data_IF_872759361930
#
_entry.id   IF_872759361930
#
_cell.length_a   1.000
_cell.length_b   1.000
_cell.length_c   1.000
_cell.angle_alpha   90.00
_cell.angle_beta   90.00
_cell.angle_gamma   90.00
#
_symmetry.space_group_name_H-M   'P 1'
#
loop_
_entity.id
_entity.type
_entity.pdbx_description
1 polymer ?
#
# COMPACT_ATOMS: atom_id res chain seq x y z
N UNK A 1 27.91 6.14 -0.76
CA UNK A 1 26.84 5.98 -1.72
C UNK A 1 25.83 5.22 -0.85
N UNK A 2 24.23 6.25 -0.46
CA UNK A 2 23.51 5.75 0.77
C UNK A 2 22.38 4.84 -0.44
N UNK A 3 22.48 4.00 0.23
CA UNK A 3 21.29 2.82 -0.26
C UNK A 3 19.95 3.42 -0.71
N UNK A 4 19.54 4.04 -1.14
CA UNK A 4 18.07 4.43 -1.91
C UNK A 4 17.22 2.74 -1.74
N UNK A 5 16.83 2.98 -0.56
CA UNK A 5 15.46 2.08 -0.20
C UNK A 5 14.29 2.78 -0.25
N UNK A 6 13.86 2.97 -1.40
CA UNK A 6 12.81 3.28 -2.53
C UNK A 6 12.13 1.94 -1.62
N UNK A 7 11.21 1.56 -0.73
CA UNK A 7 10.27 1.06 -0.79
C UNK A 7 9.45 1.08 -1.65
N UNK A 8 9.12 -0.08 -2.73
CA UNK A 8 8.31 -0.36 -3.61
C UNK A 8 7.18 -0.41 -3.21
N UNK A 9 5.76 0.57 -3.80
CA UNK A 9 4.68 0.20 -2.70
C UNK A 9 3.92 -1.05 -3.45
N UNK A 10 3.60 -2.18 -2.49
CA UNK A 10 3.18 -3.27 -3.09
C UNK A 10 1.91 -3.34 -2.83
N UNK A 11 1.43 -4.75 -3.44
CA UNK A 11 -0.29 -5.24 -3.78
C UNK A 11 -0.71 -4.94 -2.20
N UNK A 12 0.09 -5.53 -0.89
CA UNK A 12 -0.28 -5.28 0.69
C UNK A 12 -0.42 -3.78 1.02
N UNK A 13 0.11 -3.09 0.44
CA UNK A 13 0.12 -1.40 1.05
C UNK A 13 -1.14 -0.77 0.11
N UNK A 14 -1.38 -1.18 -0.99
CA UNK A 14 -2.45 -0.66 -1.79
C UNK A 14 -3.47 -0.12 -1.16
N UNK A 15 -4.39 -0.74 -0.18
CA UNK A 15 -5.24 -0.32 0.17
C UNK A 15 -5.16 1.29 1.25
N UNK A 16 -4.23 0.34 1.71
CA UNK A 16 -3.30 1.82 2.85
C UNK A 16 -3.25 2.78 2.06
N UNK A 17 -2.48 2.91 1.14
CA UNK A 17 -1.96 3.66 0.43
C UNK A 17 -3.12 4.89 -0.35
N UNK A 18 -4.13 4.07 -0.75
CA UNK A 18 -5.15 4.30 -1.65
C UNK A 18 -5.73 5.59 -0.45
N UNK A 19 -6.49 4.53 1.10
CA UNK A 19 -7.25 5.37 2.51
C UNK A 19 -6.11 6.79 2.45
N UNK A 20 -5.11 6.71 2.89
CA UNK A 20 -3.94 7.20 3.23
C UNK A 20 -4.38 8.98 1.87
N UNK A 21 -4.28 8.61 0.86
CA UNK A 21 -4.39 9.68 0.08
C UNK A 21 -5.94 10.06 -0.49
N UNK A 22 -6.60 9.25 0.01
CA UNK A 22 -7.94 9.93 0.06
C UNK A 22 -8.14 10.88 1.01
N UNK A 23 -7.83 10.52 3.10
CA UNK A 23 -7.77 11.35 3.75
C UNK A 23 -7.10 12.39 3.41
N UNK A 24 -5.79 12.46 2.66
CA UNK A 24 -4.75 13.57 2.26
C UNK A 24 -5.57 14.62 1.63
N UNK A 25 -6.62 14.21 -0.18
CA UNK A 25 -7.42 14.61 -0.41
C UNK A 25 -8.17 16.08 -0.13
N UNK A 26 -8.63 15.94 1.18
CA UNK A 26 -9.70 16.33 1.63
C UNK A 26 -9.02 16.90 3.47
N UNK A 27 -8.18 17.19 3.67
CA UNK A 27 -7.08 17.16 4.42
C UNK A 27 -6.94 18.56 4.53
N UNK A 28 -7.56 19.73 5.59
CA UNK A 28 -6.88 20.73 5.71
C UNK A 28 -5.38 21.28 4.95
N UNK A 29 -4.57 20.69 5.35
CA UNK A 29 -2.81 20.54 4.50
C UNK A 29 -2.98 20.76 3.20
N UNK A 30 -3.89 19.90 2.53
CA UNK A 30 -3.59 19.45 1.18
C UNK A 30 -4.54 20.67 0.37
N UNK A 31 -5.33 21.56 1.12
CA UNK A 31 -6.30 22.53 0.40
C UNK A 31 -5.30 23.74 0.67
N UNK A 32 -3.88 23.97 1.77
CA UNK A 32 -3.62 25.06 2.13
C UNK A 32 -2.22 24.88 0.92
N UNK A 33 -1.85 23.92 0.89
CA UNK A 33 -0.74 23.34 0.03
C UNK A 33 -0.63 23.73 -1.78
N UNK A 34 -1.87 23.99 -2.46
CA UNK A 34 -2.55 24.03 -3.63
C UNK A 34 -1.31 22.56 -4.57
N UNK A 35 -1.94 21.75 -3.10
CA UNK A 35 -1.18 19.77 -4.20
C UNK A 35 -1.80 19.85 -5.78
N UNK A 36 -1.23 19.36 -6.74
CA UNK A 36 -1.98 18.58 -7.50
C UNK A 36 -3.20 17.57 -7.39
N UNK A 37 -3.18 17.01 -6.33
CA UNK A 37 -3.87 15.80 -5.84
C UNK A 37 -5.32 17.04 -5.45
N UNK A 38 -5.34 18.10 -5.17
CA UNK A 38 -6.37 18.91 -4.93
C UNK A 38 -6.86 19.07 -6.47
N UNK A 39 -6.57 19.29 -7.19
CA UNK A 39 -7.24 19.41 -8.54
C UNK A 39 -7.84 18.67 -9.24
N UNK A 40 -8.60 18.30 -9.75
CA UNK A 40 -9.47 17.71 -10.28
C UNK A 40 -9.46 16.57 -10.79
N UNK A 41 -8.31 16.30 -11.63
CA UNK A 41 -7.70 15.24 -12.45
C UNK A 41 -7.00 14.06 -11.91
N UNK A 42 -6.37 14.95 -10.93
CA UNK A 42 -5.05 13.99 -9.81
C UNK A 42 -6.33 12.96 -8.95
N UNK A 43 -7.52 14.05 -8.31
CA UNK A 43 -8.66 13.64 -7.62
C UNK A 43 -9.23 12.06 -8.23
N UNK A 44 -9.27 12.71 -9.29
CA UNK A 44 -10.35 11.89 -10.41
C UNK A 44 -9.45 9.90 -10.52
N UNK A 45 -8.68 10.30 -11.23
CA UNK A 45 -7.66 9.46 -10.91
C UNK A 45 -7.20 8.58 -10.29
N UNK A 46 -7.11 9.28 -8.79
CA UNK A 46 -6.96 8.54 -7.55
C UNK A 46 -7.99 7.73 -6.99
N UNK A 47 -9.58 8.22 -7.07
CA UNK A 47 -11.01 7.63 -7.24
C UNK A 47 -11.20 6.16 -8.22
N UNK A 48 -10.54 6.52 -9.48
CA UNK A 48 -10.32 5.41 -10.60
C UNK A 48 -9.88 4.22 -10.16
N UNK A 49 -8.17 4.67 -10.11
CA UNK A 49 -7.33 3.87 -8.64
C UNK A 49 -8.19 2.74 -7.72
N UNK A 50 -8.80 3.42 -6.94
CA UNK A 50 -9.49 2.99 -5.39
C UNK A 50 -10.77 1.77 -6.15
N UNK A 51 -11.39 2.19 -7.03
CA UNK A 51 -12.38 1.43 -7.46
C UNK A 51 -12.13 0.34 -8.81
N UNK A 52 -10.66 0.33 -9.30
CA UNK A 52 -10.38 -0.64 -10.10
C UNK A 52 -9.70 -1.34 -9.58
N UNK A 53 -9.19 -1.63 -8.08
CA UNK A 53 -8.31 -1.99 -6.90
C UNK A 53 -9.53 -3.16 -6.59
N UNK A 54 -10.91 -2.16 -5.90
CA UNK A 54 -11.85 -2.87 -5.20
C UNK A 54 -12.70 -4.20 -6.38
N UNK A 55 -12.75 -3.48 -7.94
CA UNK A 55 -13.45 -4.31 -8.48
C UNK A 55 -12.01 -5.48 -8.90
N UNK A 56 -11.24 -5.56 -8.95
CA UNK A 56 -10.11 -6.35 -9.17
C UNK A 56 -10.19 -7.54 -8.39
N UNK A 57 -10.49 -7.13 -7.13
CA UNK A 57 -10.41 -7.51 -5.66
C UNK A 57 -11.54 -8.72 -5.34
N UNK A 58 -12.58 -7.93 -6.09
CA UNK A 58 -13.94 -8.76 -6.01
C UNK A 58 -14.35 -9.43 -7.31
N UNK A 59 -13.85 -9.94 -8.36
CA UNK A 59 -14.33 -9.96 -9.58
C UNK A 59 -13.18 -11.17 -10.39
N UNK A 60 -12.22 -10.45 -10.09
CA UNK A 60 -11.43 -10.88 -10.87
C UNK A 60 -10.23 -11.98 -10.16
N UNK A 61 -9.83 -12.91 -11.00
CA UNK A 61 -8.69 -14.04 -10.39
C UNK A 61 -7.63 -14.37 -11.28
N UNK A 62 -6.64 -14.79 -10.77
CA UNK A 62 -5.23 -15.47 -11.14
C UNK A 62 -4.49 -14.34 -12.19
N UNK A 63 -4.06 -14.40 -13.04
CA UNK A 63 -2.96 -13.31 -13.89
C UNK A 63 -4.34 -11.81 -14.01
N UNK A 64 -5.80 -12.06 -14.10
CA UNK A 64 -6.08 -11.19 -14.67
C UNK A 64 -6.04 -9.89 -13.11
N UNK A 65 -6.20 -11.12 -12.16
CA UNK A 65 -6.36 -10.00 -10.49
C UNK A 65 -4.53 -9.26 -10.54
N UNK A 66 -3.60 -10.18 -10.90
CA UNK A 66 -2.49 -9.65 -10.51
C UNK A 66 -1.99 -8.46 -11.32
N UNK A 67 -2.58 -8.54 -13.00
CA UNK A 67 -1.82 -7.37 -14.00
C UNK A 67 -3.10 -6.08 -13.60
N UNK A 68 -4.20 -6.62 -13.28
CA UNK A 68 -4.93 -5.02 -12.39
C UNK A 68 -4.50 -4.63 -11.09
N UNK A 69 -3.86 -5.36 -10.88
CA UNK A 69 -2.90 -4.75 -9.18
C UNK A 69 -1.89 -4.02 -9.63
N UNK A 70 -0.67 -4.65 -10.39
CA UNK A 70 0.64 -3.77 -11.03
C UNK A 70 -0.25 -2.54 -11.59
N UNK A 71 -1.01 -2.66 -12.47
CA UNK A 71 -1.41 -1.57 -12.86
C UNK A 71 -1.79 -0.18 -11.74
N UNK A 72 -2.34 -0.37 -10.91
CA UNK A 72 -3.08 0.49 -10.04
C UNK A 72 -1.84 0.16 -9.38
N UNK A 73 -1.04 -0.20 -8.62
CA UNK A 73 0.69 -0.14 -8.32
C UNK A 73 1.21 1.36 -8.94
N UNK A 74 1.15 0.85 -10.14
CA UNK A 74 1.95 1.98 -10.86
C UNK A 74 1.08 3.48 -11.50
N UNK A 75 -0.02 3.34 -11.54
CA UNK A 75 -1.19 4.73 -11.47
C UNK A 75 -0.80 5.25 -9.66
N UNK A 76 -1.11 4.83 -8.59
CA UNK A 76 -0.65 4.87 -7.25
C UNK A 76 1.01 6.06 -7.01
N UNK A 77 1.67 5.09 -7.84
CA UNK A 77 3.35 5.65 -7.98
C UNK A 77 2.99 6.85 -8.61
N UNK A 78 2.71 6.94 -9.54
CA UNK A 78 2.67 7.98 -10.61
C UNK A 78 1.64 9.35 -9.52
N UNK A 79 0.63 8.92 -8.86
CA UNK A 79 -0.11 10.13 -8.38
C UNK A 79 0.55 10.66 -7.33
N UNK A 80 1.11 9.71 -6.80
CA UNK A 80 2.16 10.38 -5.45
C UNK A 80 3.15 11.04 -5.89
N UNK A 81 3.75 10.75 -6.81
CA UNK A 81 4.93 11.57 -7.53
C UNK A 81 4.02 12.63 -8.19
N UNK A 82 3.18 12.91 -8.56
CA UNK A 82 3.07 14.27 -9.17
C UNK A 82 2.15 15.13 -8.09
N UNK A 83 2.03 14.39 -6.97
CA UNK A 83 0.60 14.78 -5.95
C UNK A 83 1.66 15.34 -4.66
N UNK A 84 2.63 14.89 -3.96
CA UNK A 84 3.12 15.01 -3.03
C UNK A 84 4.58 15.49 -3.10
N UNK A 85 4.89 16.50 -2.33
CA UNK A 85 6.80 16.69 -2.26
C UNK A 85 7.21 15.35 -1.61
N UNK A 86 8.79 15.04 -1.79
CA UNK A 86 9.72 14.20 -1.82
C UNK A 86 9.50 14.25 -0.19
N UNK A 87 9.35 14.90 0.36
CA UNK A 87 9.50 14.87 2.24
C UNK A 87 7.81 13.76 2.50
N UNK A 88 7.09 14.44 1.61
CA UNK A 88 5.89 13.73 2.72
C UNK A 88 5.36 11.91 1.76
N UNK A 89 6.22 11.72 0.43
CA UNK A 89 6.40 10.56 0.03
C UNK A 89 7.42 9.99 0.96
N UNK A 90 8.42 10.00 1.40
CA UNK A 90 9.21 9.64 2.46
C UNK A 90 8.21 9.09 3.45
N UNK A 91 7.70 10.38 4.32
CA UNK A 91 6.64 10.06 5.42
C UNK A 91 6.09 8.72 4.99
N UNK A 92 5.55 8.49 3.91
CA UNK A 92 4.35 8.10 3.51
C UNK A 92 4.76 6.38 3.28
N UNK A 93 6.21 6.26 2.88
CA UNK A 93 6.95 5.04 2.85
C UNK A 93 7.13 4.64 4.12
N UNK A 94 7.53 5.71 4.87
CA UNK A 94 7.95 5.06 6.54
C UNK A 94 6.74 4.39 7.41
N UNK A 95 5.72 5.13 6.85
CA UNK A 95 4.10 4.74 7.56
C UNK A 95 3.86 3.18 7.17
N UNK A 96 4.07 2.75 5.96
CA UNK A 96 4.10 1.54 5.10
C UNK A 96 4.75 0.95 5.95
N UNK A 97 6.44 1.44 5.90
CA UNK A 97 6.97 0.43 6.90
C UNK A 97 6.78 -0.08 7.76
N UNK A 98 6.27 0.78 8.83
CA UNK A 98 5.86 0.70 10.06
C UNK A 98 4.18 -0.14 10.16
N UNK A 99 3.38 0.02 9.50
CA UNK A 99 2.29 -0.85 9.15
C UNK A 99 2.75 -2.47 8.76
N UNK A 100 4.17 -2.58 7.72
CA UNK A 100 3.89 -4.24 7.49
C UNK A 100 5.04 -4.51 8.91
N UNK A 101 5.82 -4.01 9.72
CA UNK A 101 6.22 -4.67 10.62
C UNK A 101 5.19 -4.89 12.36
N UNK A 102 4.29 -4.15 12.00
CA UNK A 102 3.58 -4.27 12.97
C UNK A 102 2.59 -5.42 12.82
N UNK A 103 2.15 -6.20 11.58
CA UNK A 103 1.64 -7.15 10.76
C UNK A 103 2.31 -8.18 10.84
N UNK A 104 3.65 -8.12 10.54
CA UNK A 104 4.98 -8.72 10.84
C UNK A 104 5.14 -9.64 12.21
N UNK A 105 4.79 -8.87 13.36
CA UNK A 105 4.87 -9.51 14.45
C UNK A 105 3.40 -11.08 14.93
N UNK A 106 2.68 -10.75 13.89
CA UNK A 106 1.42 -11.97 13.73
C UNK A 106 1.77 -12.76 13.06
N UNK A 107 2.11 -12.63 12.09
CA UNK A 107 2.75 -13.76 10.68
C UNK A 107 3.84 -14.50 11.50
N UNK A 108 4.91 -14.04 12.67
CA UNK A 108 5.85 -14.31 13.16
C UNK A 108 5.64 -15.28 14.45
N UNK A 109 4.74 -14.86 15.15
CA UNK A 109 3.77 -15.24 16.06
C UNK A 109 3.09 -16.86 15.75
N UNK A 110 2.54 -16.69 14.85
CA UNK A 110 2.12 -17.70 13.52
C UNK A 110 2.98 -18.78 13.17
N UNK A 111 3.99 -18.24 12.71
CA UNK A 111 4.96 -19.34 12.35
C UNK A 111 5.56 -19.97 13.36
N UNK A 112 5.52 -19.64 14.75
CA UNK A 112 6.49 -20.01 15.62
C UNK A 112 5.69 -20.90 16.32
N UNK A 113 3.99 -20.71 16.56
CA UNK A 113 3.24 -21.54 17.19
C UNK A 113 2.77 -23.14 16.20
N UNK A 114 2.86 -23.01 14.81
CA UNK A 114 2.99 -23.64 13.81
C UNK A 114 4.16 -25.06 13.47
N UNK A 115 5.38 -23.71 13.75
CA UNK A 115 6.77 -24.94 13.97
C UNK A 115 6.55 -25.36 15.41
N UNK A 116 6.05 -25.14 16.64
CA UNK A 116 5.99 -25.81 17.50
C UNK A 116 4.97 -26.96 17.43
N UNK A 117 4.11 -26.39 16.79
CA UNK A 117 2.53 -27.87 16.86
C UNK A 117 3.24 -28.98 15.88
N UNK A 118 4.19 -28.99 14.94
CA UNK A 118 4.74 -30.15 14.14
C UNK A 118 5.85 -30.47 14.80
N UNK A 119 6.66 -29.45 15.47
CA UNK A 119 7.78 -30.80 16.47
C UNK A 119 7.59 -31.37 17.36
N UNK A 120 5.84 -30.83 18.54
CA UNK A 120 5.25 -31.76 19.22
C UNK A 120 4.68 -33.17 18.36
N UNK A 121 4.24 -32.72 17.58
CA UNK A 121 3.42 -33.92 16.78
C UNK A 121 4.52 -34.91 16.36
N UNK A 122 5.75 -34.72 15.65
CA UNK A 122 6.92 -35.77 15.38
C UNK A 122 7.67 -36.39 16.42
N UNK A 123 7.66 -35.52 17.66
CA UNK A 123 7.76 -36.35 19.13
C UNK A 123 6.65 -37.43 19.48
N UNK A 124 6.09 -36.98 19.18
CA UNK A 124 5.21 -38.21 20.02
C UNK A 124 3.89 -39.75 19.12
N UNK A 125 5.21 -39.67 18.04
CA UNK A 125 4.95 -40.19 16.89
C UNK A 125 6.30 -41.55 17.46
#
# INVERSE_FOLDING_TARGET
MARVAATKIDVQDLEYVIEYLLVFTVSRRAYNSDTTITKGKNRVKLLQAALTLEKAMLELRDQEYLDAVDRVCVDIEGIMVAALCPADIQKLRSAIRQKRYKNDGYSRADYEYESTIRFLLTRSS
#
